data_IF_471241087628
#
_entry.id   IF_471241087628
#
_cell.length_a   1.000
_cell.length_b   1.000
_cell.length_c   1.000
_cell.angle_alpha   90.00
_cell.angle_beta   90.00
_cell.angle_gamma   90.00
#
_symmetry.space_group_name_H-M   'P 1'
#
loop_
_entity.id
_entity.type
_entity.pdbx_description
1 polymer ?
#
# COMPACT_ATOMS: atom_id res chain seq x y z
N UNK A 1 20.26 -22.11 14.42
CA UNK A 1 20.16 -20.21 13.69
C UNK A 1 18.63 -20.27 14.14
N UNK A 2 18.94 -18.93 14.70
CA UNK A 2 17.59 -18.17 14.97
C UNK A 2 17.15 -17.65 13.78
N UNK A 3 15.98 -17.69 13.06
CA UNK A 3 15.05 -16.63 12.14
C UNK A 3 14.70 -15.36 13.31
N UNK A 4 15.64 -14.61 12.68
CA UNK A 4 15.28 -13.28 12.95
C UNK A 4 13.46 -13.01 12.21
N UNK A 5 12.69 -13.15 12.69
CA UNK A 5 11.39 -12.84 12.89
C UNK A 5 11.14 -11.19 12.09
N UNK A 6 11.80 -10.43 10.97
CA UNK A 6 11.38 -9.14 10.98
C UNK A 6 10.18 -8.75 10.97
N UNK A 7 9.68 -8.10 12.22
CA UNK A 7 7.88 -7.61 12.35
C UNK A 7 8.40 -6.34 11.71
N UNK A 8 7.98 -6.17 10.02
CA UNK A 8 7.86 -4.88 9.35
C UNK A 8 6.83 -4.50 9.43
N UNK A 9 6.35 -3.80 10.35
CA UNK A 9 4.73 -3.13 10.52
C UNK A 9 4.46 -1.72 9.55
N UNK A 10 3.24 -1.85 9.28
CA UNK A 10 2.49 -1.34 8.00
C UNK A 10 2.11 0.03 9.02
N UNK A 11 2.69 0.96 9.00
CA UNK A 11 2.88 2.40 10.08
C UNK A 11 2.12 3.30 8.54
N UNK A 12 0.43 4.07 9.10
CA UNK A 12 0.09 4.81 9.02
C UNK A 12 0.05 5.80 10.64
N UNK A 13 0.57 6.86 10.32
CA UNK A 13 0.74 7.81 10.89
C UNK A 13 0.96 7.70 12.36
N UNK A 14 2.17 8.15 13.02
CA UNK A 14 2.08 8.06 14.19
C UNK A 14 1.25 9.95 14.81
N UNK A 15 0.18 9.72 14.95
CA UNK A 15 -0.65 10.86 15.28
C UNK A 15 -0.23 11.50 16.93
N UNK A 16 0.34 12.77 17.22
CA UNK A 16 0.80 12.93 18.51
C UNK A 16 -0.68 14.04 19.26
N UNK A 17 -0.99 13.16 20.20
CA UNK A 17 -2.00 13.66 21.11
C UNK A 17 -0.65 14.07 22.29
N UNK A 18 -1.83 15.63 22.94
CA UNK A 18 -0.90 16.80 23.61
C UNK A 18 0.04 15.87 24.86
N UNK A 19 0.60 14.79 24.67
CA UNK A 19 1.75 14.33 25.65
C UNK A 19 2.65 13.34 25.02
N UNK A 20 3.05 13.43 23.71
CA UNK A 20 4.08 13.20 23.15
C UNK A 20 4.19 11.29 22.63
N UNK A 21 3.21 10.64 23.13
CA UNK A 21 2.84 9.37 22.20
C UNK A 21 2.07 9.38 21.07
N UNK A 22 2.81 8.55 20.19
CA UNK A 22 2.83 8.45 18.89
C UNK A 22 1.96 6.93 18.67
N UNK A 23 0.81 6.85 17.78
CA UNK A 23 0.23 5.62 17.62
C UNK A 23 0.24 4.85 16.19
N UNK A 24 0.11 4.01 16.07
CA UNK A 24 0.16 3.08 14.20
C UNK A 24 -1.55 3.35 14.37
N UNK A 25 -1.64 3.51 13.18
CA UNK A 25 -3.18 3.28 12.30
C UNK A 25 -2.67 2.10 11.45
N UNK A 26 -3.32 1.28 11.07
CA UNK A 26 -2.86 0.25 9.36
C UNK A 26 -4.06 0.56 8.82
N UNK A 27 -3.25 0.62 7.32
CA UNK A 27 -4.46 1.04 6.43
C UNK A 27 -5.77 0.23 6.16
N UNK A 28 -5.48 -0.95 6.52
CA UNK A 28 -6.59 -1.92 6.86
C UNK A 28 -7.72 -1.70 7.70
N UNK A 29 -7.56 -0.89 8.97
CA UNK A 29 -8.31 -0.56 9.91
C UNK A 29 -9.17 0.51 9.21
N UNK A 30 -9.02 1.34 8.48
CA UNK A 30 -9.73 2.45 7.64
C UNK A 30 -11.03 2.20 7.04
N UNK A 31 -11.84 3.00 6.57
CA UNK A 31 -12.37 2.62 5.93
C UNK A 31 -12.26 2.31 4.11
N UNK A 32 -12.57 1.68 3.52
CA UNK A 32 -11.75 1.02 2.07
C UNK A 32 -13.32 1.32 1.33
N UNK A 33 -14.84 1.99 1.74
CA UNK A 33 -15.53 1.44 0.86
C UNK A 33 -15.51 2.91 -0.73
N UNK A 34 -14.41 4.19 0.33
CA UNK A 34 -14.34 5.33 -0.67
C UNK A 34 -12.80 4.99 -1.91
N UNK A 35 -12.31 3.22 -1.60
CA UNK A 35 -11.53 3.52 -2.68
C UNK A 35 -12.01 3.09 -3.83
N UNK A 36 -11.61 3.53 -4.97
CA UNK A 36 -12.02 3.17 -6.28
C UNK A 36 -10.75 2.67 -6.71
N UNK A 37 -11.24 1.29 -7.74
CA UNK A 37 -10.58 0.62 -8.18
C UNK A 37 -11.14 0.18 -9.93
N UNK A 38 -10.36 -0.39 -10.68
CA UNK A 38 -10.57 -0.83 -12.01
C UNK A 38 -11.44 -2.01 -11.75
N UNK A 39 -11.19 -3.02 -10.73
CA UNK A 39 -11.90 -4.37 -10.89
C UNK A 39 -12.01 -5.16 -8.98
N UNK A 40 -12.99 -5.74 -9.14
CA UNK A 40 -13.83 -6.04 -7.69
C UNK A 40 -13.51 -4.86 -6.72
N UNK A 41 -13.37 -5.23 -5.31
CA UNK A 41 -13.47 -4.19 -4.55
C UNK A 41 -12.08 -4.54 -3.38
N UNK A 42 -11.43 -3.42 -3.13
CA UNK A 42 -9.96 -3.69 -1.83
C UNK A 42 -10.39 -4.41 -1.00
N UNK A 43 -9.63 -5.44 -0.37
CA UNK A 43 -9.75 -6.16 0.32
C UNK A 43 -8.91 -6.26 1.96
N UNK A 44 -9.21 -6.22 2.73
CA UNK A 44 -8.25 -6.27 3.91
C UNK A 44 -7.64 -7.71 4.62
N UNK A 45 -6.19 -7.19 4.59
CA UNK A 45 -5.75 -8.47 5.31
C UNK A 45 -5.48 -9.61 3.51
N UNK A 46 -6.04 -9.33 2.98
CA UNK A 46 -6.05 -10.03 1.49
C UNK A 46 -5.48 -9.50 0.39
N UNK A 47 -5.67 -10.38 -1.11
CA UNK A 47 -5.29 -10.08 -1.91
C UNK A 47 -6.60 -10.00 -2.70
N UNK A 48 -6.38 -9.41 -3.67
CA UNK A 48 -7.78 -9.29 -4.45
C UNK A 48 -8.79 -10.10 -4.57
N UNK A 49 -7.86 -11.16 -4.79
CA UNK A 49 -8.41 -12.99 -5.07
C UNK A 49 -9.08 -13.41 -3.38
N UNK A 50 -8.94 -12.67 -2.46
CA UNK A 50 -9.31 -13.16 -1.28
C UNK A 50 -7.92 -13.96 -0.59
N UNK A 51 -6.77 -14.18 -1.31
CA UNK A 51 -5.67 -15.03 -0.58
C UNK A 51 -5.03 -14.60 0.32
N UNK A 52 -3.79 -15.02 1.15
CA UNK A 52 -2.66 -14.29 1.69
C UNK A 52 -2.24 -13.17 1.04
N UNK A 53 -2.19 -12.09 1.42
CA UNK A 53 -1.05 -11.34 0.72
C UNK A 53 0.07 -11.55 0.85
N UNK A 54 0.99 -11.67 -0.70
CA UNK A 54 2.42 -12.16 -0.78
C UNK A 54 2.50 -11.26 -2.28
N UNK A 55 3.99 -10.77 -1.85
CA UNK A 55 4.91 -10.27 -2.62
C UNK A 55 6.11 -10.72 -3.01
N UNK A 56 6.62 -11.83 -3.95
CA UNK A 56 8.61 -11.59 -4.42
C UNK A 56 8.26 -13.03 -3.44
N UNK A 57 7.53 -13.85 -3.03
CA UNK A 57 7.57 -14.86 -1.99
C UNK A 57 7.69 -14.92 -0.87
N UNK A 58 7.18 -13.58 -0.09
CA UNK A 58 7.14 -12.70 1.32
C UNK A 58 5.74 -12.56 1.55
N UNK A 59 4.93 -13.21 2.35
CA UNK A 59 3.67 -13.23 2.94
C UNK A 59 3.59 -11.87 4.06
N UNK A 60 2.60 -11.24 3.83
CA UNK A 60 2.14 -10.28 4.61
C UNK A 60 0.60 -10.36 5.10
N UNK A 61 0.41 -10.66 7.08
CA UNK A 61 -0.88 -10.67 7.79
C UNK A 61 -1.51 -9.46 7.32
N UNK A 62 -0.99 -8.20 7.78
CA UNK A 62 -1.94 -6.95 7.15
C UNK A 62 -1.76 -6.68 5.89
N UNK A 63 -2.87 -5.56 5.51
CA UNK A 63 -2.36 -4.82 4.24
C UNK A 63 -3.75 -4.80 3.14
N UNK A 64 -3.35 -4.15 2.01
CA UNK A 64 -5.19 -3.93 1.49
C UNK A 64 -4.58 -4.28 0.42
N UNK A 65 -5.33 -5.47 -0.19
CA UNK A 65 -5.45 -5.84 -1.56
C UNK A 65 -6.27 -5.28 -2.70
N UNK A 66 -5.75 -4.89 -3.57
CA UNK A 66 -6.21 -3.71 -4.89
C UNK A 66 -6.26 -4.25 -6.10
N UNK A 67 -6.45 -3.53 -6.87
CA UNK A 67 -6.72 -3.75 -8.54
C UNK A 67 -6.44 -2.62 -9.47
N UNK A 68 -5.22 -2.43 -10.47
CA UNK A 68 -5.30 -1.08 -10.61
C UNK A 68 -6.27 -0.66 -11.92
N UNK A 69 -7.11 0.19 -12.44
CA UNK A 69 -6.59 1.60 -11.44
C UNK A 69 -6.24 1.45 -9.74
N UNK A 70 -6.24 1.83 -9.18
CA UNK A 70 -7.03 2.37 -7.74
C UNK A 70 -6.15 3.66 -7.26
N UNK A 71 -7.14 4.17 -6.51
CA UNK A 71 -7.02 5.28 -5.58
C UNK A 71 -8.06 5.42 -4.26
N UNK A 72 -7.04 5.32 -2.99
CA UNK A 72 -7.79 5.95 -1.87
C UNK A 72 -7.53 6.94 -1.35
N UNK A 73 -7.99 8.23 -0.97
CA UNK A 73 -7.53 9.23 -0.26
C UNK A 73 -8.31 9.13 1.22
N UNK A 74 -7.39 9.47 1.85
CA UNK A 74 -7.16 9.73 3.56
C UNK A 74 -7.08 10.87 4.24
N UNK A 75 -8.14 11.76 4.88
CA UNK A 75 -7.57 13.00 5.56
C UNK A 75 -6.86 12.61 6.89
N UNK A 76 -5.44 13.46 6.72
CA UNK A 76 -4.78 13.36 7.98
C UNK A 76 -5.04 14.96 9.47
N UNK A 77 -5.54 15.59 7.93
CA UNK A 77 -5.39 16.87 9.32
C UNK A 77 -4.01 17.20 9.56
N UNK A 78 -2.82 17.37 9.37
CA UNK A 78 -1.94 17.21 9.15
C UNK A 78 -1.13 16.74 10.93
N UNK A 79 -1.71 15.37 11.02
CA UNK A 79 -1.42 14.97 12.42
C UNK A 79 -0.58 13.87 12.04
N UNK A 80 -0.66 13.51 11.38
CA UNK A 80 0.26 12.18 10.44
C UNK A 80 2.22 12.62 10.62
N UNK A 81 2.89 11.87 10.80
CA UNK A 81 4.24 11.62 10.61
C UNK A 81 4.86 11.53 9.95
N UNK A 82 4.60 9.98 9.56
CA UNK A 82 4.93 9.21 8.32
C UNK A 82 3.91 8.23 7.80
N UNK A 83 3.68 7.60 6.32
CA UNK A 83 3.47 6.77 5.91
C UNK A 83 4.65 5.68 5.39
N UNK A 84 4.55 4.07 5.60
CA UNK A 84 5.42 2.92 5.51
C UNK A 84 4.78 2.05 4.89
N UNK A 85 4.97 1.46 4.09
CA UNK A 85 4.74 0.13 3.53
C UNK A 85 5.29 -0.65 2.79
N UNK A 86 5.11 -1.80 2.59
CA UNK A 86 5.69 -2.62 1.14
C UNK A 86 4.72 -2.89 0.31
N UNK A 87 4.98 -2.61 -0.80
CA UNK A 87 4.16 -2.80 -1.92
C UNK A 87 5.06 -3.59 -3.23
N UNK A 88 4.22 -4.05 -3.83
CA UNK A 88 4.43 -5.10 -4.75
C UNK A 88 3.32 -5.41 -5.70
N UNK A 89 2.92 -6.47 -6.43
CA UNK A 89 2.02 -7.14 -7.33
C UNK A 89 2.22 -8.31 -6.49
N UNK A 90 0.74 -9.07 -5.92
CA UNK A 90 0.83 -10.31 -5.61
C UNK A 90 0.99 -11.43 -6.36
N UNK A 91 1.92 -12.34 -5.94
CA UNK A 91 2.12 -13.58 -6.60
C UNK A 91 0.86 -14.16 -7.06
N UNK A 92 -0.10 -14.05 -6.99
CA UNK A 92 -1.32 -15.04 -7.10
C UNK A 92 -1.56 -15.06 -8.56
N UNK A 93 -0.63 -13.74 -9.78
CA UNK A 93 -0.69 -13.40 -10.94
C UNK A 93 0.56 -13.16 -11.33
N UNK A 94 1.60 -14.10 -10.44
CA UNK A 94 2.97 -14.33 -11.24
C UNK A 94 3.15 -14.99 -12.45
N UNK A 95 2.42 -15.53 -13.24
CA UNK A 95 2.02 -16.40 -13.97
C UNK A 95 1.82 -15.18 -15.61
N UNK A 96 1.01 -14.39 -15.53
CA UNK A 96 0.71 -12.86 -15.77
C UNK A 96 2.18 -11.95 -15.84
N UNK A 97 2.70 -11.42 -17.05
CA UNK A 97 3.38 -10.77 -17.29
C UNK A 97 2.62 -9.18 -17.07
N UNK A 98 2.54 -9.02 -15.89
CA UNK A 98 2.06 -7.62 -15.48
C UNK A 98 3.04 -6.45 -14.63
N UNK A 99 2.79 -5.42 -14.64
CA UNK A 99 2.84 -4.45 -14.56
C UNK A 99 2.07 -3.34 -13.89
N UNK A 100 2.90 -2.37 -12.11
CA UNK A 100 1.86 -1.72 -11.99
C UNK A 100 3.01 -0.65 -11.85
N UNK A 101 2.29 0.60 -11.27
CA UNK A 101 3.66 1.92 -10.52
C UNK A 101 2.47 1.75 -9.19
N UNK A 102 3.17 2.46 -7.84
CA UNK A 102 2.66 2.82 -6.52
C UNK A 102 2.89 4.24 -6.30
N UNK A 103 1.94 4.75 -6.32
CA UNK A 103 2.37 6.15 -5.81
C UNK A 103 1.71 6.86 -4.38
N UNK A 104 2.11 7.62 -3.97
CA UNK A 104 1.97 8.50 -2.84
C UNK A 104 1.96 9.68 -3.37
N UNK A 105 0.75 10.06 -3.07
CA UNK A 105 0.61 11.57 -3.19
C UNK A 105 0.20 12.44 -1.81
N UNK A 106 0.60 13.59 -1.38
CA UNK A 106 0.24 14.71 -0.24
C UNK A 106 0.44 15.93 -0.50
N UNK A 107 -1.42 16.56 -0.41
CA UNK A 107 -1.57 17.46 -0.74
C UNK A 107 -1.43 18.27 -2.28
N UNK A 108 -1.17 17.47 -2.92
CA UNK A 108 -0.95 17.28 -4.25
C UNK A 108 0.11 16.93 -4.84
N UNK A 109 0.80 16.83 -4.03
CA UNK A 109 2.46 16.64 -4.43
C UNK A 109 3.04 15.53 -4.04
N UNK A 110 3.69 15.10 -5.44
CA UNK A 110 4.30 13.42 -5.41
C UNK A 110 5.12 13.00 -4.29
N UNK A 111 4.49 12.21 -3.15
CA UNK A 111 5.87 12.45 -1.86
C UNK A 111 6.55 11.43 -2.76
N UNK A 112 6.48 9.68 -3.37
CA UNK A 112 7.12 8.74 -3.58
C UNK A 112 6.35 7.73 -4.82
N UNK A 113 7.28 7.53 -5.65
CA UNK A 113 6.57 6.39 -6.83
C UNK A 113 7.53 4.80 -6.55
N UNK A 114 7.47 4.03 -6.50
CA UNK A 114 8.22 2.72 -7.26
C UNK A 114 8.60 2.56 -8.27
N UNK A 115 8.28 3.34 -8.99
CA UNK A 115 8.48 3.60 -10.46
C UNK A 115 7.78 1.80 -10.48
N UNK A 116 8.05 1.59 -12.40
CA UNK A 116 7.43 -0.07 -12.55
C UNK A 116 7.74 -1.17 -11.47
N UNK A 117 6.54 -1.66 -11.24
CA UNK A 117 7.13 -3.13 -10.32
C UNK A 117 6.33 -4.13 -11.34
N UNK A 118 7.06 -5.41 -11.68
CA UNK A 118 6.43 -6.33 -12.41
C UNK A 118 6.19 -7.79 -11.11
N UNK A 119 4.85 -8.52 -12.22
CA UNK A 119 4.50 -9.52 -11.66
C UNK A 119 5.84 -10.48 -10.83
N UNK A 120 6.04 -10.72 -9.79
CA UNK A 120 7.44 -12.03 -9.16
C UNK A 120 8.25 -11.06 -8.63
N UNK A 121 8.37 -9.26 -8.83
CA UNK A 121 9.39 -8.40 -8.28
C UNK A 121 9.12 -8.10 -6.31
N UNK A 122 10.86 -8.65 -6.15
CA UNK A 122 10.34 -8.26 -4.34
C UNK A 122 10.13 -7.35 -3.99
N UNK A 123 9.44 -6.94 -2.56
CA UNK A 123 8.20 -6.16 -2.82
C UNK A 123 9.26 -4.58 -2.07
N UNK A 124 8.92 -3.87 -2.60
CA UNK A 124 9.74 -2.18 -2.33
C UNK A 124 9.09 -1.32 -1.11
N UNK A 125 9.91 -1.03 -0.65
CA UNK A 125 9.34 -0.31 0.90
C UNK A 125 9.57 1.21 0.63
N UNK A 126 7.79 1.46 0.66
CA UNK A 126 7.44 2.58 0.67
C UNK A 126 7.80 3.80 2.10
N UNK A 127 8.83 4.76 1.89
CA UNK A 127 8.43 5.00 3.51
C UNK A 127 8.85 7.02 3.05
N UNK A 128 7.96 7.34 3.59
CA UNK A 128 7.89 9.22 3.25
C UNK A 128 7.30 9.68 4.61
N UNK A 129 7.54 11.11 5.09
CA UNK A 129 7.36 11.73 6.16
C UNK A 129 6.01 12.59 5.60
N UNK A 130 4.99 12.72 6.50
CA UNK A 130 3.78 13.48 6.47
C UNK A 130 3.46 14.41 7.04
N UNK A 131 4.62 15.43 7.18
CA UNK A 131 4.78 16.38 8.48
C UNK A 131 3.86 17.61 7.68
N UNK A 132 2.81 17.75 8.56
CA UNK A 132 1.92 18.79 7.80
C UNK A 132 0.99 18.67 6.75
N UNK A 133 1.03 17.24 6.27
CA UNK A 133 0.38 16.99 5.07
C UNK A 133 -1.35 16.51 5.59
N UNK A 134 -1.91 17.40 5.13
CA UNK A 134 -3.53 17.22 5.55
C UNK A 134 -3.94 16.26 4.81
N UNK A 135 -3.68 16.03 3.44
CA UNK A 135 -4.84 14.75 2.83
C UNK A 135 -3.27 13.74 1.31
N UNK A 136 -3.65 12.71 2.03
CA UNK A 136 -2.99 11.73 1.66
C UNK A 136 -3.65 10.89 0.06
N UNK A 137 -3.31 10.56 -0.82
CA UNK A 137 -3.38 9.66 -1.72
C UNK A 137 -2.74 8.62 -2.41
N UNK A 138 -2.96 7.41 -2.04
CA UNK A 138 -2.86 6.32 -2.24
C UNK A 138 -3.30 5.76 -3.92
N UNK A 139 -2.42 5.63 -4.68
CA UNK A 139 -2.47 5.27 -5.95
C UNK A 139 -1.61 4.23 -6.54
N UNK A 140 -2.35 3.48 -7.12
CA UNK A 140 -1.94 2.24 -8.16
C UNK A 140 -2.35 2.09 -9.74
N UNK A 141 -1.29 2.75 -10.12
CA UNK A 141 -1.42 2.90 -11.76
C UNK A 141 -1.05 1.64 -12.18
N UNK A 142 -1.75 1.42 -13.53
CA UNK A 142 -1.21 0.62 -14.63
C UNK A 142 0.48 0.84 -14.90
N UNK A 143 1.12 -0.34 -15.33
CA UNK A 143 2.39 -0.12 -15.73
C UNK A 143 2.87 0.30 -16.77
N UNK A 144 1.64 0.84 -18.00
CA UNK A 144 1.70 1.10 -19.33
C UNK A 144 1.13 0.26 -20.00
N UNK A 145 1.12 -1.21 -19.39
CA UNK A 145 0.75 -2.48 -20.38
C UNK A 145 -0.73 -2.76 -20.16
N UNK A 146 -1.45 -2.01 -19.55
CA UNK A 146 -2.95 -1.96 -19.39
C UNK A 146 -3.24 -3.21 -17.93
N UNK A 147 -4.86 -2.13 -17.56
CA UNK A 147 -5.03 -2.77 -15.79
C UNK A 147 -5.11 -5.04 -15.73
N UNK A 148 -4.96 -5.22 -16.55
CA UNK A 148 -5.47 -6.62 -16.51
C UNK A 148 -4.68 -7.43 -15.96
N UNK A 149 -4.73 -8.57 -14.77
CA UNK A 149 -4.62 -8.86 -13.88
C UNK A 149 -3.10 -8.03 -13.02
N UNK A 150 -3.51 -6.78 -12.44
CA UNK A 150 -3.13 -5.83 -11.60
C UNK A 150 -3.15 -6.24 -10.31
N UNK A 151 -3.53 -7.07 -9.61
CA UNK A 151 -3.43 -7.72 -8.36
C UNK A 151 -2.62 -6.84 -7.57
N UNK A 152 -2.45 -5.98 -6.99
CA UNK A 152 -1.64 -4.96 -6.45
C UNK A 152 -1.93 -4.84 -4.82
N UNK A 153 -0.61 -5.11 -3.89
CA UNK A 153 -1.04 -4.73 -2.56
C UNK A 153 0.07 -3.76 -1.86
N UNK A 154 -0.69 -3.10 -0.70
CA UNK A 154 -0.01 -2.66 0.12
C UNK A 154 -0.33 -3.21 1.91
N UNK A 155 1.56 -3.72 1.68
CA UNK A 155 1.75 -4.48 2.82
C UNK A 155 2.12 -4.06 3.94
#
# INVERSE_FOLDING_TARGET
MKQFLALVGFVIASITTGCGQSHTVWLDDLDLTAMTQGNGVAMKNKSVDGKTLTIGGQTFERGVGTHSVSEIAIQLDGKAVSFTAQVGLDDEIIEHKTSAEFIVIGDGARLWSSGIVKAGDAPKLCSVSLDGVKRLELIVADGGDGPYYDHADWA
#
